data_IF_189146195746
#
_entry.id   IF_189146195746
#
_cell.length_a   1.000
_cell.length_b   1.000
_cell.length_c   1.000
_cell.angle_alpha   90.00
_cell.angle_beta   90.00
_cell.angle_gamma   90.00
#
_symmetry.space_group_name_H-M   'P 1'
#
loop_
_entity.id
_entity.type
_entity.pdbx_description
1 polymer ?
#
# COMPACT_ATOMS: atom_id res chain seq x y z
N UNK A 1 25.45 13.55 58.01
CA UNK A 1 25.32 14.42 56.45
C UNK A 1 24.64 13.42 55.25
N UNK A 2 23.45 13.92 54.44
CA UNK A 2 22.81 13.31 53.40
C UNK A 2 22.22 11.86 53.63
N UNK A 3 21.12 11.15 53.96
CA UNK A 3 20.32 11.07 52.60
C UNK A 3 20.30 10.40 51.67
N UNK A 4 18.96 9.42 51.15
CA UNK A 4 18.32 8.23 50.54
C UNK A 4 18.64 8.29 49.08
N UNK A 5 18.34 7.24 48.64
CA UNK A 5 17.98 7.00 47.20
C UNK A 5 17.78 7.81 46.23
N UNK A 6 18.63 7.07 45.08
CA UNK A 6 17.78 7.06 43.84
C UNK A 6 17.74 5.46 43.01
N UNK A 7 17.36 5.00 43.62
CA UNK A 7 16.45 3.32 42.33
C UNK A 7 16.67 4.25 41.01
N UNK A 8 17.42 4.10 40.65
CA UNK A 8 17.16 3.96 38.84
C UNK A 8 16.13 2.33 38.64
N UNK A 9 15.01 2.21 39.02
CA UNK A 9 14.42 1.89 37.82
C UNK A 9 14.63 2.57 36.13
N UNK A 10 15.63 1.79 35.77
CA UNK A 10 15.36 1.89 34.75
C UNK A 10 13.98 1.13 34.10
N UNK A 11 12.97 2.36 34.18
CA UNK A 11 11.65 1.89 33.57
C UNK A 11 12.14 1.77 31.79
N UNK A 12 12.52 0.27 31.98
CA UNK A 12 12.22 -0.62 30.37
C UNK A 12 11.08 -0.64 30.14
N UNK A 13 10.52 1.12 29.19
CA UNK A 13 9.36 1.11 28.51
C UNK A 13 9.02 -0.55 27.72
N UNK A 14 8.32 -0.86 28.44
CA UNK A 14 7.67 -2.28 27.62
C UNK A 14 6.78 -0.87 26.87
N UNK A 15 7.30 -0.79 25.46
CA UNK A 15 6.94 -0.89 24.23
C UNK A 15 5.87 -1.66 24.32
N UNK A 16 4.59 -1.52 24.93
CA UNK A 16 3.70 -2.31 24.47
C UNK A 16 3.26 -1.62 23.01
N UNK A 17 3.53 -2.47 21.85
CA UNK A 17 3.03 -1.99 20.72
C UNK A 17 1.72 -2.81 20.91
N UNK A 18 0.89 -1.46 21.51
CA UNK A 18 -0.39 -1.51 21.02
C UNK A 18 -0.85 -1.74 19.68
N UNK A 19 -1.44 -3.27 19.54
CA UNK A 19 -1.99 -3.74 18.60
C UNK A 19 -3.26 -3.00 18.41
N UNK A 20 -3.36 -2.53 17.22
CA UNK A 20 -4.57 -1.62 17.19
C UNK A 20 -5.12 -2.10 15.52
N UNK A 21 -6.78 -2.46 15.54
CA UNK A 21 -7.14 -2.54 13.72
C UNK A 21 -6.74 -1.33 13.07
N UNK A 22 -6.41 -1.11 11.88
CA UNK A 22 -6.18 -0.93 10.84
C UNK A 22 -6.67 -1.26 9.89
N UNK A 23 -7.65 -0.53 8.80
CA UNK A 23 -8.46 -0.95 7.85
C UNK A 23 -7.34 -0.61 6.74
N UNK A 24 -7.47 -1.74 5.77
CA UNK A 24 -6.57 -1.48 4.72
C UNK A 24 -7.54 -0.82 3.19
N UNK A 25 -7.13 -0.25 2.25
CA UNK A 25 -8.28 0.09 1.79
C UNK A 25 -6.61 -0.15 0.26
N UNK A 26 -7.62 -0.44 -0.41
CA UNK A 26 -7.23 -0.49 -2.35
C UNK A 26 -7.68 0.73 -3.11
N UNK A 27 -6.74 1.33 -3.90
CA UNK A 27 -7.63 1.96 -4.99
C UNK A 27 -6.69 1.10 -6.46
N UNK A 28 -7.75 0.59 -7.01
CA UNK A 28 -7.18 0.48 -8.47
C UNK A 28 -6.86 1.47 -9.45
N UNK A 29 -5.75 1.38 -10.40
CA UNK A 29 -6.03 1.63 -11.40
C UNK A 29 -5.51 0.90 -12.46
N UNK A 30 -5.78 1.84 -13.93
CA UNK A 30 -5.62 0.84 -14.98
C UNK A 30 -5.22 2.31 -15.90
N UNK A 31 -4.13 1.97 -16.76
CA UNK A 31 -3.59 2.64 -17.91
C UNK A 31 -3.49 2.21 -19.23
N UNK A 32 -3.84 2.74 -19.90
CA UNK A 32 -3.66 2.08 -21.81
C UNK A 32 -2.74 3.29 -22.25
N UNK A 33 -1.57 3.05 -22.30
CA UNK A 33 -0.68 3.84 -23.53
C UNK A 33 -0.22 3.28 -25.07
N UNK A 34 -0.58 3.91 -26.20
CA UNK A 34 0.06 3.46 -27.31
C UNK A 34 1.55 3.81 -27.33
N UNK A 35 2.17 2.91 -27.53
CA UNK A 35 3.72 3.00 -27.47
C UNK A 35 3.89 3.71 -28.89
N UNK A 36 3.06 3.65 -30.25
CA UNK A 36 3.51 4.52 -31.09
C UNK A 36 3.25 6.20 -31.31
N UNK A 37 2.16 6.52 -30.42
CA UNK A 37 2.08 7.73 -30.86
C UNK A 37 1.88 8.69 -28.79
N UNK A 38 2.31 8.03 -27.72
CA UNK A 38 2.55 8.05 -26.43
C UNK A 38 1.37 8.45 -25.58
N UNK A 39 0.16 8.38 -26.47
CA UNK A 39 -1.08 8.82 -26.12
C UNK A 39 -1.70 7.61 -25.21
N UNK A 40 -1.92 8.41 -23.95
CA UNK A 40 -2.18 7.39 -22.50
C UNK A 40 -3.68 8.05 -21.86
N UNK A 41 -4.54 6.80 -21.74
CA UNK A 41 -5.69 6.63 -21.07
C UNK A 41 -5.45 5.96 -19.44
N UNK A 42 -5.85 7.20 -18.68
CA UNK A 42 -6.05 6.32 -17.30
C UNK A 42 -7.28 6.21 -16.29
N UNK A 43 -7.24 5.15 -15.91
CA UNK A 43 -8.70 5.49 -15.09
C UNK A 43 -8.85 4.73 -13.79
N UNK A 44 -9.19 5.04 -12.53
CA UNK A 44 -8.94 5.11 -11.17
C UNK A 44 -10.39 4.60 -10.75
N UNK A 45 -10.43 3.44 -10.48
CA UNK A 45 -12.06 3.01 -9.68
C UNK A 45 -11.66 3.43 -8.22
N UNK A 46 -12.76 3.26 -7.45
CA UNK A 46 -12.97 4.12 -6.03
C UNK A 46 -12.19 3.24 -5.33
N UNK A 47 -11.75 3.31 -4.45
CA UNK A 47 -11.17 2.97 -2.70
C UNK A 47 -11.96 1.58 -1.87
N UNK A 48 -11.79 0.83 -2.05
CA UNK A 48 -11.98 -0.56 -1.37
C UNK A 48 -11.62 -1.37 -0.26
N UNK A 49 -12.52 -1.32 0.65
CA UNK A 49 -11.61 -1.96 2.02
C UNK A 49 -11.57 -3.36 1.98
N UNK A 50 -10.52 -3.46 1.86
CA UNK A 50 -10.07 -5.08 1.43
C UNK A 50 -10.26 -5.88 2.91
N UNK A 51 -9.54 -5.42 3.63
CA UNK A 51 -9.52 -6.17 5.42
C UNK A 51 -9.25 -5.59 6.30
N UNK A 52 -9.03 -5.84 7.74
CA UNK A 52 -8.79 -5.26 9.13
C UNK A 52 -7.84 -6.03 9.08
N UNK A 53 -6.52 -5.11 9.75
CA UNK A 53 -5.21 -6.14 10.29
C UNK A 53 -4.99 -5.37 11.64
N UNK A 54 -5.08 -6.20 12.55
CA UNK A 54 -4.88 -6.08 14.41
C UNK A 54 -3.13 -6.44 14.37
N UNK A 55 -2.61 -4.94 14.28
CA UNK A 55 -1.27 -5.12 14.37
C UNK A 55 -0.76 -4.26 14.61
N UNK A 56 0.77 -3.62 14.82
CA UNK A 56 1.62 -2.45 15.26
C UNK A 56 0.91 -1.57 13.60
N UNK A 57 1.44 -0.67 13.97
CA UNK A 57 0.90 0.68 12.42
C UNK A 57 1.69 -0.01 11.88
N UNK A 58 3.49 0.31 12.03
CA UNK A 58 4.25 -0.46 10.69
C UNK A 58 4.16 -1.67 10.24
N UNK A 59 3.89 -2.90 10.95
CA UNK A 59 3.26 -3.88 10.71
C UNK A 59 1.85 -4.29 10.01
N UNK A 60 1.21 -3.15 10.33
CA UNK A 60 -0.20 -3.20 9.29
C UNK A 60 0.02 -2.66 7.98
N UNK A 61 0.77 -1.35 7.61
CA UNK A 61 1.53 -0.99 6.71
C UNK A 61 1.88 -1.62 5.45
N UNK A 62 3.28 -2.67 6.49
CA UNK A 62 3.76 -3.63 5.31
C UNK A 62 2.93 -5.02 5.10
N UNK A 63 1.83 -5.55 5.96
CA UNK A 63 0.90 -6.02 5.50
C UNK A 63 -0.03 -5.85 4.23
N UNK A 64 -0.75 -4.24 4.51
CA UNK A 64 -1.54 -3.95 3.52
C UNK A 64 -0.66 -3.58 2.33
N UNK A 65 0.70 -3.08 2.11
CA UNK A 65 1.32 -2.77 0.94
C UNK A 65 1.68 -4.30 -0.07
N UNK A 66 1.69 -5.47 0.65
CA UNK A 66 1.80 -6.49 0.09
C UNK A 66 0.76 -7.01 -0.93
N UNK A 67 -0.24 -6.25 -0.35
CA UNK A 67 -1.64 -6.73 -1.19
C UNK A 67 -1.83 -5.96 -2.28
N UNK A 68 -0.87 -4.86 -2.83
CA UNK A 68 -0.89 -3.69 -3.60
C UNK A 68 0.02 -4.72 -5.15
N UNK A 69 -0.79 -4.92 -6.08
CA UNK A 69 0.04 -5.01 -7.32
C UNK A 69 -0.08 -4.38 -8.04
N UNK A 70 0.73 -4.47 -9.55
CA UNK A 70 0.79 -3.89 -10.86
C UNK A 70 1.28 -5.06 -11.56
N UNK A 71 0.30 -5.22 -12.59
CA UNK A 71 0.24 -6.30 -14.24
C UNK A 71 0.68 -5.56 -14.93
N UNK A 72 1.73 -5.47 -15.69
CA UNK A 72 1.65 -5.00 -17.33
C UNK A 72 1.49 -6.22 -18.59
N UNK A 73 0.27 -5.62 -19.51
CA UNK A 73 0.43 -6.76 -20.26
C UNK A 73 0.58 -5.47 -21.82
N UNK A 74 1.33 -6.29 -23.33
CA UNK A 74 1.41 -5.60 -24.35
C UNK A 74 0.62 -6.41 -25.47
N UNK A 75 -0.46 -5.61 -25.83
CA UNK A 75 -1.04 -6.24 -27.46
C UNK A 75 -0.56 -5.40 -28.43
N UNK A 76 -0.67 -6.16 -29.71
CA UNK A 76 -0.20 -5.65 -30.51
C UNK A 76 -2.06 -5.72 -31.58
N UNK A 77 -2.25 -4.58 -32.03
CA UNK A 77 -3.94 -4.04 -32.91
C UNK A 77 -3.34 -4.89 -34.15
N UNK A 78 -4.58 -5.70 -34.10
CA UNK A 78 -4.33 -6.41 -35.30
C UNK A 78 -4.96 -5.64 -36.62
N UNK A 79 -5.49 -4.24 -36.29
CA UNK A 79 -5.82 -3.58 -37.76
C UNK A 79 -5.07 -2.60 -38.03
N UNK A 80 -4.27 -2.20 -36.74
CA UNK A 80 -3.62 -0.47 -37.35
C UNK A 80 -1.70 -1.00 -36.62
N UNK A 81 -1.61 -2.40 -36.47
CA UNK A 81 -0.42 -2.78 -36.24
C UNK A 81 0.43 -2.43 -35.16
N UNK A 82 -0.44 -1.34 -34.34
CA UNK A 82 0.34 -0.83 -32.95
C UNK A 82 0.43 -1.50 -31.66
N UNK A 83 0.87 -1.16 -31.20
CA UNK A 83 1.66 -1.87 -29.86
C UNK A 83 0.89 -1.23 -28.58
N UNK A 84 0.00 -1.47 -27.86
CA UNK A 84 -0.62 -1.03 -26.65
C UNK A 84 -0.14 -1.87 -25.48
N UNK A 85 0.40 -0.79 -24.56
CA UNK A 85 0.79 -1.26 -23.26
C UNK A 85 -0.62 -1.07 -22.44
N UNK A 86 -1.28 -2.49 -21.59
CA UNK A 86 -1.67 -2.00 -20.60
C UNK A 86 -1.19 -2.07 -19.34
N UNK A 87 -1.46 -1.47 -18.77
CA UNK A 87 -1.30 -1.45 -17.01
C UNK A 87 -2.65 -1.62 -16.14
N UNK A 88 -2.40 -2.47 -15.30
CA UNK A 88 -3.36 -2.91 -14.04
C UNK A 88 -3.18 -2.86 -13.17
N UNK A 89 -2.90 -2.01 -11.88
CA UNK A 89 -2.65 -1.72 -10.72
C UNK A 89 -3.52 -1.88 -9.46
N UNK A 90 -3.19 -2.36 -8.36
CA UNK A 90 -4.03 -1.53 -6.92
C UNK A 90 -2.85 -0.87 -5.78
N UNK A 91 -2.92 0.12 -5.70
CA UNK A 91 -2.06 0.31 -4.62
C UNK A 91 -3.10 0.48 -3.03
N UNK A 92 -2.52 -0.17 -2.19
CA UNK A 92 -2.73 -0.11 -1.08
C UNK A 92 -2.64 0.34 0.26
N UNK A 93 -2.94 0.88 1.23
CA UNK A 93 -2.49 1.76 2.13
C UNK A 93 -3.77 1.29 3.36
N UNK A 94 -2.73 1.45 4.77
CA UNK A 94 -3.89 1.47 5.80
C UNK A 94 -4.63 2.92 5.85
N UNK A 95 -5.66 3.06 6.16
CA UNK A 95 -6.45 4.08 6.77
C UNK A 95 -6.70 4.44 8.63
N UNK A 96 -6.52 5.47 9.25
CA UNK A 96 -6.50 5.72 10.04
C UNK A 96 -8.12 5.87 10.38
#
# INVERSE_FOLDING_TARGET
>A
MKKTYLLLVGVAGALFSCKKDYNCQCTYTYTATNNATGQTISSTSGQTSISTINDTKDNAEDRCGELSTTITDTYVDSYTGQTITYTYGNNCSIID
#
